data_IF_671678861975
#
_entry.id   IF_671678861975
#
_cell.length_a   1.000
_cell.length_b   1.000
_cell.length_c   1.000
_cell.angle_alpha   90.00
_cell.angle_beta   90.00
_cell.angle_gamma   90.00
#
_symmetry.space_group_name_H-M   'P 1'
#
loop_
_entity.id
_entity.type
_entity.pdbx_description
1 polymer ?
#
# COMPACT_ATOMS: atom_id res chain seq x y z
N UNK A 1 -0.45 5.04 -7.27
CA UNK A 1 0.64 5.00 -6.13
C UNK A 1 0.65 4.09 -5.47
N UNK A 2 1.66 3.77 -5.13
CA UNK A 2 1.90 2.66 -4.11
C UNK A 2 2.81 3.38 -3.20
N UNK A 3 2.93 3.45 -1.90
CA UNK A 3 3.83 3.57 -0.71
C UNK A 3 4.30 2.41 -0.14
N UNK A 4 5.55 2.28 -0.10
CA UNK A 4 5.85 1.62 0.39
C UNK A 4 6.39 1.53 2.14
N UNK A 5 5.80 1.01 3.00
CA UNK A 5 6.39 1.33 4.65
C UNK A 5 6.90 -0.15 5.17
N UNK A 6 6.46 0.49 6.80
CA UNK A 6 7.11 -0.62 7.79
C UNK A 6 6.74 -2.38 7.19
N UNK A 7 7.38 -3.36 7.11
CA UNK A 7 6.61 -4.43 7.00
C UNK A 7 5.80 -4.94 7.98
N UNK A 8 5.02 -5.64 7.87
CA UNK A 8 4.32 -5.93 8.75
C UNK A 8 4.67 -7.40 9.33
N UNK A 9 4.57 -8.74 8.34
CA UNK A 9 4.93 -9.78 8.57
C UNK A 9 6.64 -10.08 8.10
N UNK A 10 7.51 -9.45 8.60
CA UNK A 10 9.06 -9.77 8.07
C UNK A 10 9.24 -11.59 8.83
N UNK A 11 9.77 -12.31 8.25
CA UNK A 11 9.81 -13.71 8.24
C UNK A 11 10.87 -13.99 9.80
N UNK A 12 11.71 -12.79 9.77
CA UNK A 12 12.17 -13.13 10.78
C UNK A 12 12.01 -12.40 12.54
N UNK A 13 10.60 -12.01 12.25
CA UNK A 13 9.76 -10.98 13.33
C UNK A 13 8.50 -11.46 13.59
N UNK A 14 7.96 -11.64 12.42
CA UNK A 14 6.36 -12.57 12.78
C UNK A 14 6.01 -13.26 10.97
N UNK A 15 6.17 -14.61 11.26
CA UNK A 15 5.97 -14.83 10.02
C UNK A 15 5.04 -15.69 9.88
N UNK A 16 3.97 -15.18 8.82
CA UNK A 16 2.94 -15.74 8.19
C UNK A 16 2.39 -17.08 7.00
N UNK A 17 3.61 -17.91 6.57
CA UNK A 17 4.13 -18.60 6.14
C UNK A 17 4.01 -17.72 4.48
N UNK A 18 4.39 -17.18 4.49
CA UNK A 18 4.36 -16.44 3.27
C UNK A 18 4.90 -16.88 2.02
N UNK A 19 4.70 -17.23 0.96
CA UNK A 19 5.79 -17.53 -0.05
C UNK A 19 6.99 -17.22 -0.42
N UNK A 20 8.16 -18.07 -0.71
CA UNK A 20 9.38 -17.71 -0.71
C UNK A 20 9.80 -16.30 -1.66
N UNK A 21 9.34 -16.30 -2.68
CA UNK A 21 9.28 -15.26 -4.22
C UNK A 21 8.63 -13.48 -3.24
N UNK A 22 7.82 -13.70 -2.36
CA UNK A 22 6.70 -12.88 -1.60
C UNK A 22 7.76 -12.01 -0.07
N UNK A 23 8.30 -12.96 0.70
CA UNK A 23 8.49 -12.99 1.53
C UNK A 23 9.83 -11.88 1.88
N UNK A 24 9.61 -11.15 2.90
CA UNK A 24 10.95 -9.81 3.21
C UNK A 24 11.43 -10.85 4.42
N UNK A 25 12.69 -11.35 4.30
CA UNK A 25 13.05 -11.73 5.32
C UNK A 25 13.41 -11.43 6.81
N UNK A 26 13.68 -10.08 6.83
CA UNK A 26 14.11 -9.11 8.34
C UNK A 26 13.64 -7.77 8.20
N UNK A 27 13.01 -6.77 8.43
CA UNK A 27 12.61 -5.53 8.70
C UNK A 27 13.59 -4.45 8.18
N UNK A 28 13.73 -4.13 7.23
CA UNK A 28 14.07 -2.85 6.43
C UNK A 28 15.05 -2.03 7.13
N UNK A 29 16.24 -2.23 7.67
CA UNK A 29 16.62 -1.15 8.50
C UNK A 29 17.22 0.39 7.82
N UNK A 30 17.03 0.61 6.50
CA UNK A 30 17.70 1.36 5.87
C UNK A 30 16.96 2.18 4.79
N UNK A 31 16.90 3.24 4.17
CA UNK A 31 16.55 3.36 2.91
C UNK A 31 16.84 2.83 1.75
N UNK A 32 18.01 2.62 1.87
CA UNK A 32 18.75 1.78 0.91
C UNK A 32 17.89 0.20 0.71
N UNK A 33 17.68 -0.54 1.73
CA UNK A 33 16.65 -1.88 2.61
C UNK A 33 15.83 -1.74 1.81
N UNK A 34 14.91 -0.49 2.20
CA UNK A 34 13.85 -0.20 1.73
C UNK A 34 13.54 0.02 -0.06
N UNK A 35 14.39 0.38 -1.03
CA UNK A 35 14.84 0.29 -2.18
C UNK A 35 15.03 -1.06 -2.65
N UNK A 36 15.47 -1.90 -1.92
CA UNK A 36 16.01 -3.39 -2.22
C UNK A 36 14.69 -3.91 -2.22
N UNK A 37 13.86 -4.03 -1.01
CA UNK A 37 12.82 -4.47 -1.01
C UNK A 37 11.28 -4.17 -2.05
N UNK A 38 11.17 -2.97 -2.45
CA UNK A 38 10.41 -2.55 -3.68
C UNK A 38 11.17 -3.32 -4.76
N UNK A 39 12.46 -2.76 -5.15
CA UNK A 39 12.92 -3.86 -6.04
C UNK A 39 12.94 -5.52 -6.18
N UNK A 40 12.45 -6.39 -5.18
CA UNK A 40 12.16 -7.35 -5.46
C UNK A 40 10.77 -7.83 -5.68
N UNK A 41 9.54 -6.78 -5.06
CA UNK A 41 8.62 -6.52 -5.36
C UNK A 41 8.25 -6.63 -6.88
N UNK A 42 8.56 -5.17 -7.61
CA UNK A 42 8.77 -5.19 -8.79
C UNK A 42 9.21 -6.56 -10.07
N UNK A 43 10.26 -6.86 -9.18
CA UNK A 43 10.52 -8.34 -10.10
C UNK A 43 9.64 -9.02 -10.00
N UNK A 44 8.67 -9.47 -8.89
CA UNK A 44 7.72 -10.51 -8.32
C UNK A 44 6.42 -10.60 -8.96
N UNK A 45 5.91 -9.28 -9.12
CA UNK A 45 4.21 -8.65 -9.46
C UNK A 45 4.63 -7.51 -10.61
N UNK A 46 4.05 -8.78 -12.22
CA UNK A 46 4.48 -7.90 -12.92
C UNK A 46 3.44 -6.69 -13.25
N UNK A 47 2.10 -6.52 -12.57
CA UNK A 47 2.06 -5.25 -12.67
C UNK A 47 2.64 -4.31 -12.25
N UNK A 48 3.18 -4.24 -11.12
CA UNK A 48 4.31 -2.80 -10.72
C UNK A 48 5.33 -2.54 -11.84
N UNK A 49 5.73 -3.54 -12.73
CA UNK A 49 6.68 -3.33 -13.94
C UNK A 49 5.87 -2.37 -15.15
N UNK A 50 4.28 -2.01 -14.81
CA UNK A 50 3.72 -1.13 -15.68
C UNK A 50 4.38 0.77 -15.40
N UNK A 51 4.47 1.45 -16.86
CA UNK A 51 4.62 2.73 -16.68
C UNK A 51 3.34 3.30 -15.60
N UNK A 52 2.47 2.94 -15.66
CA UNK A 52 1.49 3.79 -14.75
C UNK A 52 1.64 3.59 -12.79
N UNK A 53 2.24 2.92 -12.97
CA UNK A 53 2.14 2.73 -11.47
C UNK A 53 3.59 3.27 -10.83
N UNK A 54 3.72 4.03 -10.30
CA UNK A 54 4.61 4.03 -8.87
C UNK A 54 4.71 3.94 -7.26
N UNK A 55 6.07 3.84 -7.35
CA UNK A 55 6.17 3.01 -6.17
C UNK A 55 7.48 4.13 -5.10
N UNK A 56 6.59 4.18 -4.10
CA UNK A 56 7.78 5.13 -3.07
C UNK A 56 8.28 4.50 -1.97
N UNK A 57 9.07 4.85 -1.33
CA UNK A 57 9.20 4.46 -0.06
C UNK A 57 8.71 5.25 1.16
N UNK A 58 7.97 4.89 2.28
CA UNK A 58 8.18 6.10 3.09
C UNK A 58 9.56 6.20 4.02
N UNK A 59 9.87 7.20 4.85
CA UNK A 59 10.91 7.51 5.42
C UNK A 59 10.95 6.51 6.19
N UNK A 60 12.43 6.35 6.92
CA UNK A 60 12.68 5.55 8.20
C UNK A 60 11.71 6.22 9.21
N UNK A 61 11.81 7.04 9.87
CA UNK A 61 10.75 7.55 10.90
C UNK A 61 9.27 7.45 10.51
N UNK A 62 8.73 6.78 9.01
CA UNK A 62 7.64 6.41 8.99
C UNK A 62 6.82 7.35 9.09
N UNK A 63 7.06 8.53 8.14
CA UNK A 63 6.01 9.68 8.57
C UNK A 63 5.02 9.56 7.66
N UNK A 64 4.52 8.70 6.66
CA UNK A 64 3.66 8.85 6.09
C UNK A 64 2.46 7.67 6.38
N UNK A 65 3.24 6.78 6.91
CA UNK A 65 2.34 5.65 7.85
C UNK A 65 1.55 6.06 8.64
N UNK A 66 2.48 7.03 9.55
CA UNK A 66 2.06 7.51 10.93
C UNK A 66 0.81 8.87 10.72
N UNK A 67 1.38 9.50 9.85
CA UNK A 67 0.04 10.59 8.98
C UNK A 67 -1.21 9.98 9.16
N UNK A 68 -0.86 9.31 7.99
CA UNK A 68 -1.97 8.56 7.64
C UNK A 68 -2.65 7.46 8.39
N UNK A 69 -1.80 7.06 9.31
CA UNK A 69 -2.32 5.52 10.23
C UNK A 69 -2.51 4.41 9.42
N UNK A 70 -1.27 4.44 8.42
CA UNK A 70 -1.35 3.31 7.38
C UNK A 70 -1.27 1.69 7.62
N UNK A 71 -0.29 1.73 8.62
CA UNK A 71 -0.17 0.55 9.26
C UNK A 71 -1.41 -0.66 9.21
N UNK A 72 -1.21 -1.81 8.99
CA UNK A 72 -0.32 -2.39 8.42
C UNK A 72 -0.37 -2.32 6.59
N UNK A 73 -1.74 -2.08 6.98
CA UNK A 73 -2.15 -1.79 4.92
C UNK A 73 -3.64 -0.29 5.23
N UNK A 74 -3.17 0.25 3.85
CA UNK A 74 -4.47 1.00 4.27
C UNK A 74 -4.96 1.55 2.34
N UNK A 75 -5.49 1.87 2.07
CA UNK A 75 -6.39 2.45 0.57
C UNK A 75 -6.57 3.46 0.73
N UNK A 76 -6.32 4.82 0.13
CA UNK A 76 -6.87 5.87 -0.22
C UNK A 76 -6.89 6.40 -1.29
N UNK A 77 -8.26 7.17 -1.90
CA UNK A 77 -8.63 7.70 -2.74
C UNK A 77 -8.43 9.37 -2.93
N UNK A 78 -7.62 10.07 -3.56
CA UNK A 78 -8.02 11.45 -3.21
C UNK A 78 -8.32 11.61 -5.14
N UNK A 79 -9.17 12.49 -4.62
CA UNK A 79 -9.68 13.39 -6.18
C UNK A 79 -9.50 14.43 -6.31
N UNK A 80 -8.58 15.28 -7.32
CA UNK A 80 -8.29 16.63 -7.20
C UNK A 80 -7.44 17.16 -6.53
N UNK A 81 -6.73 16.78 -5.28
CA UNK A 81 -5.66 17.01 -4.42
C UNK A 81 -5.92 16.63 -2.89
N UNK A 82 -8.02 16.62 -3.05
CA UNK A 82 -8.46 15.95 -1.70
C UNK A 82 -8.99 14.67 -1.41
N UNK A 83 -8.54 13.97 -0.28
CA UNK A 83 -8.93 13.08 0.33
C UNK A 83 -10.67 12.74 -0.06
N UNK A 84 -10.74 11.67 -0.52
CA UNK A 84 -12.15 11.38 -1.39
C UNK A 84 -12.99 10.17 -0.43
N UNK A 85 -11.78 9.07 -0.28
CA UNK A 85 -12.41 7.85 0.14
C UNK A 85 -11.21 7.32 1.30
N UNK A 86 -11.16 6.32 2.09
CA UNK A 86 -10.32 5.90 2.62
C UNK A 86 -10.45 4.45 3.43
N UNK A 87 -10.35 3.51 3.12
CA UNK A 87 -10.24 2.05 4.10
C UNK A 87 -10.21 1.96 5.52
N UNK A 88 -10.60 1.04 6.58
CA UNK A 88 -10.40 1.17 7.60
C UNK A 88 -8.63 0.70 7.71
N UNK A 89 -8.28 1.03 8.45
CA UNK A 89 -6.37 0.56 8.97
C UNK A 89 -6.93 -0.96 9.09
N UNK A 90 -5.57 -1.71 8.88
CA UNK A 90 -5.18 -3.16 9.81
C UNK A 90 -6.57 -3.89 9.47
N UNK A 91 -6.26 -4.53 10.80
CA UNK A 91 -6.40 -6.00 10.56
C UNK A 91 -7.85 -5.93 10.74
N UNK A 92 -8.95 -5.25 10.95
CA UNK A 92 -10.37 -5.65 11.08
C UNK A 92 -11.30 -5.51 9.72
N UNK A 93 -10.67 -5.13 8.86
CA UNK A 93 -10.69 -4.76 7.84
C UNK A 93 -9.73 -5.45 6.79
N UNK A 94 -10.76 -6.73 6.20
CA UNK A 94 -10.11 -7.23 4.89
C UNK A 94 -11.04 -6.65 3.88
N UNK A 95 -10.77 -5.48 3.74
CA UNK A 95 -10.92 -4.49 2.57
C UNK A 95 -10.08 -5.01 1.78
N UNK A 96 -10.47 -6.37 0.80
CA UNK A 96 -9.89 -6.51 -0.23
C UNK A 96 -9.95 -5.08 -1.27
N UNK A 97 -8.90 -4.92 -1.83
CA UNK A 97 -8.28 -3.86 -2.95
C UNK A 97 -9.55 -3.68 -3.85
N UNK A 98 -10.09 -5.19 -4.25
CA UNK A 98 -11.30 -5.23 -4.95
C UNK A 98 -12.57 -4.74 -4.45
N UNK A 99 -12.93 -4.28 -3.39
CA UNK A 99 -13.64 -3.95 -2.59
C UNK A 99 -13.95 -2.20 -2.82
N UNK A 100 -12.56 -2.01 -2.41
CA UNK A 100 -12.42 -0.55 -2.31
C UNK A 100 -12.53 -0.01 -3.43
N UNK A 101 -11.99 -0.95 -4.62
CA UNK A 101 -11.66 -0.42 -6.03
C UNK A 101 -13.21 -0.31 -6.56
N UNK A 102 -14.05 -1.05 -5.88
CA UNK A 102 -16.31 -1.00 -6.58
C UNK A 102 -15.89 -0.18 -5.75
N UNK A 103 -15.97 0.57 -4.20
CA UNK A 103 -16.72 1.86 -3.53
C UNK A 103 -16.02 3.13 -4.86
N UNK A 104 -14.84 3.16 -5.27
CA UNK A 104 -13.69 4.02 -5.89
C UNK A 104 -14.81 4.15 -7.26
N UNK A 105 -15.22 3.64 -7.66
CA UNK A 105 -15.68 3.23 -9.07
C UNK A 105 -17.27 4.08 -9.03
N UNK A 106 -17.78 3.66 -7.54
CA UNK A 106 -19.32 3.91 -7.46
C UNK A 106 -19.22 5.45 -6.92
N UNK A 107 -17.99 6.28 -6.49
CA UNK A 107 -17.58 7.54 -5.90
C UNK A 107 -17.40 7.90 -7.68
N UNK A 108 -16.96 7.62 -8.32
CA UNK A 108 -16.46 8.81 -9.72
C UNK A 108 -17.44 8.54 -10.42
N UNK A 109 -18.46 7.41 -10.52
CA UNK A 109 -19.48 6.84 -11.60
C UNK A 109 -20.95 7.71 -11.37
N UNK A 110 -20.98 8.42 -9.69
CA UNK A 110 -22.24 8.90 -9.57
C UNK A 110 -21.98 10.33 -10.14
N UNK A 111 -23.75 10.37 -10.95
CA UNK A 111 -23.56 11.99 -11.73
C UNK A 111 -23.66 12.75 -10.96
N UNK A 112 -22.99 14.04 -11.20
CA UNK A 112 -22.91 15.10 -10.27
C UNK A 112 -24.19 15.37 -10.10
N UNK A 113 -24.89 15.92 -9.37
CA UNK A 113 -26.24 16.53 -8.81
C UNK A 113 -25.89 18.11 -9.38
N UNK A 114 -25.49 18.31 -10.48
CA UNK A 114 -25.50 19.83 -10.21
C UNK A 114 -27.70 20.15 -10.72
N UNK A 115 -27.45 20.94 -9.83
CA UNK A 115 -29.11 21.38 -10.39
C UNK A 115 -28.94 22.80 -11.80
#
# INVERSE_FOLDING_TARGET
>A
MVIYIREAHPDADWPIGTPKDFAIARQPCSLNERFAAISQLKSTLPAYNESSLTVYADSMENSIQELLNAWPTRFFLFVDGSLALRSHPGDDAHLDLFEFLQECQGFICKPSVDA
#
